data_IF_542033790482
#
_entry.id   IF_542033790482
#
_cell.length_a   1.000
_cell.length_b   1.000
_cell.length_c   1.000
_cell.angle_alpha   90.00
_cell.angle_beta   90.00
_cell.angle_gamma   90.00
#
_symmetry.space_group_name_H-M   'P 1'
#
loop_
_entity.id
_entity.type
_entity.pdbx_description
1 polymer ?
#
# COMPACT_ATOMS: atom_id res chain seq x y z
N UNK A 1 5.23 -15.01 -1.27
CA UNK A 1 5.05 -14.27 -0.71
C UNK A 1 5.83 -12.94 -1.24
N UNK A 2 5.07 -11.26 -0.94
CA UNK A 2 5.73 -10.60 -1.31
C UNK A 2 6.86 -10.01 -0.06
N UNK A 3 8.24 -9.71 -0.51
CA UNK A 3 8.97 -9.75 0.20
C UNK A 3 9.16 -7.99 0.55
N UNK A 4 9.11 -7.61 1.86
CA UNK A 4 8.90 -6.50 2.68
C UNK A 4 10.00 -6.21 3.26
N UNK A 5 11.41 -6.66 3.33
CA UNK A 5 12.10 -6.57 4.03
C UNK A 5 13.07 -5.68 4.20
N UNK A 6 13.57 -4.63 3.23
CA UNK A 6 14.50 -3.76 3.15
C UNK A 6 13.36 -2.39 2.83
N UNK A 7 11.63 -2.43 3.68
CA UNK A 7 10.92 -1.46 3.52
C UNK A 7 11.27 -0.39 4.65
N UNK A 8 11.27 0.85 4.31
CA UNK A 8 11.70 2.11 5.30
C UNK A 8 10.74 1.76 6.76
N UNK A 9 11.27 2.47 7.75
CA UNK A 9 10.33 2.83 8.72
C UNK A 9 9.57 4.21 9.21
N UNK A 10 9.39 4.82 7.88
CA UNK A 10 8.84 6.39 7.86
C UNK A 10 7.93 6.40 7.36
N UNK A 11 7.29 7.04 7.24
CA UNK A 11 5.78 7.56 6.76
C UNK A 11 5.74 7.54 5.38
N UNK A 12 4.57 7.51 4.90
CA UNK A 12 4.75 7.62 3.44
C UNK A 12 3.35 7.32 3.04
N UNK A 13 3.39 6.58 1.53
CA UNK A 13 2.25 6.15 1.16
C UNK A 13 2.63 5.08 0.32
N UNK A 14 2.02 3.78 -0.04
CA UNK A 14 2.02 2.58 -0.33
C UNK A 14 1.43 2.02 -1.64
N UNK A 15 1.68 1.74 -2.54
CA UNK A 15 0.65 1.51 -3.51
C UNK A 15 1.15 -0.22 -3.99
N UNK A 16 -0.71 -0.49 -4.10
CA UNK A 16 -0.49 -2.29 -4.13
C UNK A 16 -0.99 -2.71 -5.88
N UNK A 17 -0.02 -3.52 -6.42
CA UNK A 17 -0.27 -4.04 -8.09
C UNK A 17 -0.17 -5.17 -8.39
N UNK A 18 -1.35 -5.23 -9.41
CA UNK A 18 -1.28 -6.85 -9.73
C UNK A 18 -0.09 -7.20 -10.20
N UNK A 19 -0.02 -8.37 -10.86
CA UNK A 19 1.24 -9.09 -11.90
C UNK A 19 1.56 -7.92 -13.43
N UNK A 20 0.44 -7.23 -13.77
CA UNK A 20 0.67 -6.64 -14.99
C UNK A 20 1.12 -5.02 -14.53
N UNK A 21 1.51 -4.50 -13.00
CA UNK A 21 1.22 -3.57 -12.99
C UNK A 21 0.00 -2.36 -12.94
N UNK A 22 -0.93 -3.22 -12.76
CA UNK A 22 -2.01 -2.47 -12.18
C UNK A 22 -1.75 -1.89 -10.85
N UNK A 23 -2.89 -0.75 -10.35
CA UNK A 23 -2.61 -0.36 -9.50
C UNK A 23 -4.01 -0.37 -9.00
N UNK A 24 -4.05 -1.13 -8.27
CA UNK A 24 -5.02 -2.19 -7.63
C UNK A 24 -6.03 -1.18 -5.94
N UNK A 25 -4.53 -0.81 -5.10
CA UNK A 25 -5.06 0.21 -4.02
C UNK A 25 -3.61 1.53 -3.76
N UNK A 26 -3.87 2.23 -3.55
CA UNK A 26 -3.28 3.22 -2.47
C UNK A 26 -3.47 3.59 -1.58
N UNK A 27 -2.75 3.55 -0.35
CA UNK A 27 -2.77 3.96 1.10
C UNK A 27 -1.44 4.52 1.68
N UNK A 28 -1.74 5.50 3.32
CA UNK A 28 -0.53 6.30 3.60
C UNK A 28 -0.44 5.23 4.95
N UNK A 29 0.80 5.53 5.35
CA UNK A 29 1.51 5.24 6.66
C UNK A 29 2.29 5.90 7.32
N UNK A 30 2.01 6.10 8.90
CA UNK A 30 2.80 6.73 9.52
C UNK A 30 4.24 5.62 9.55
N UNK A 31 4.07 4.54 9.14
CA UNK A 31 5.27 3.66 9.14
C UNK A 31 5.29 2.24 8.09
N UNK A 32 5.52 2.35 6.68
CA UNK A 32 5.67 1.55 5.33
C UNK A 32 5.41 0.37 6.23
N UNK A 33 6.70 0.10 6.77
CA UNK A 33 7.12 -1.67 6.72
C UNK A 33 5.86 -2.32 7.56
N UNK A 34 5.66 -1.74 8.89
CA UNK A 34 4.54 -1.99 9.81
C UNK A 34 3.13 -2.07 8.93
N UNK A 35 3.07 -1.04 8.55
CA UNK A 35 1.23 -0.90 7.46
C UNK A 35 1.58 -2.10 6.73
N UNK A 36 2.97 -2.45 5.77
CA UNK A 36 2.82 -3.81 4.93
C UNK A 36 2.67 -4.89 4.94
N UNK A 37 3.41 -5.37 6.53
CA UNK A 37 3.21 -6.50 7.04
C UNK A 37 1.70 -6.24 7.56
N UNK A 38 0.93 -5.45 7.93
CA UNK A 38 -0.34 -5.72 8.24
C UNK A 38 -1.33 -6.21 7.11
N UNK A 39 -0.89 -6.34 5.95
CA UNK A 39 -1.22 -6.38 4.72
C UNK A 39 -1.21 -7.86 4.23
N UNK A 40 0.27 -8.66 4.65
CA UNK A 40 0.63 -9.71 4.40
C UNK A 40 0.86 -10.81 5.31
N UNK A 41 0.68 -10.12 6.53
CA UNK A 41 0.97 -11.38 8.18
C UNK A 41 -0.14 -11.79 8.87
N UNK A 42 -1.96 -10.84 8.44
CA UNK A 42 -2.82 -11.02 9.52
C UNK A 42 -3.80 -11.51 8.89
N UNK A 43 -4.40 -12.97 9.81
CA UNK A 43 -5.11 -13.88 8.78
C UNK A 43 -6.76 -12.97 9.02
N UNK A 44 -6.74 -12.17 9.74
CA UNK A 44 -8.45 -11.45 10.00
C UNK A 44 -8.43 -10.43 8.71
N UNK A 45 -9.03 -10.67 7.49
CA UNK A 45 -9.35 -9.57 6.49
C UNK A 45 -10.91 -10.23 6.15
N UNK A 46 -11.26 -8.60 6.38
CA UNK A 46 -12.22 -8.71 5.19
C UNK A 46 -12.56 -9.70 3.60
N UNK A 47 -14.21 -10.41 3.57
CA UNK A 47 -13.82 -10.14 2.04
C UNK A 47 -13.24 -9.64 1.59
N UNK A 48 -13.48 -8.00 0.80
CA UNK A 48 -13.08 -7.09 0.43
C UNK A 48 -11.53 -7.20 0.18
N UNK A 49 -10.64 -7.07 1.05
CA UNK A 49 -9.50 -6.83 1.71
C UNK A 49 -8.75 -8.67 1.28
N UNK A 50 -9.58 -9.66 1.53
CA UNK A 50 -8.75 -10.86 1.13
C UNK A 50 -8.97 -10.71 -0.35
N UNK A 51 -9.85 -10.39 -1.18
CA UNK A 51 -9.77 -10.50 -2.21
C UNK A 51 -8.83 -9.20 -3.52
N UNK A 52 -8.70 -8.20 -2.47
CA UNK A 52 -7.47 -7.49 -3.30
C UNK A 52 -6.17 -8.13 -2.90
N UNK A 53 -5.58 -8.82 -1.38
CA UNK A 53 -4.58 -9.20 -1.34
C UNK A 53 -4.18 -10.57 -2.06
N UNK A 54 -5.15 -11.57 -2.64
CA UNK A 54 -4.84 -12.06 -3.66
C UNK A 54 -4.62 -11.67 -4.88
N UNK A 55 -4.92 -11.01 -5.21
CA UNK A 55 -4.29 -10.05 -6.69
C UNK A 55 -3.21 -9.23 -6.73
N UNK A 56 -2.80 -9.06 -5.13
CA UNK A 56 -1.36 -8.06 -5.16
C UNK A 56 -0.34 -9.04 -5.26
N UNK A 57 0.69 -8.53 -6.36
CA UNK A 57 1.37 -9.44 -6.79
C UNK A 57 2.64 -8.65 -6.58
N UNK A 58 2.35 -7.32 -6.52
CA UNK A 58 4.05 -5.84 -6.51
C UNK A 58 3.17 -5.07 -6.22
N UNK A 59 4.46 -4.12 -4.97
CA UNK A 59 4.76 -2.96 -4.59
C UNK A 59 4.79 -1.97 -5.09
N UNK A 60 5.02 -0.35 -4.41
CA UNK A 60 6.09 0.29 -4.33
C UNK A 60 5.38 1.19 -2.89
N UNK A 61 6.66 1.94 -2.95
CA UNK A 61 5.88 3.12 -1.92
C UNK A 61 7.20 4.41 -2.18
N UNK A 62 6.79 5.31 -1.69
CA UNK A 62 6.97 6.78 -1.72
C UNK A 62 7.26 7.06 0.16
N UNK A 63 8.46 7.41 -0.07
CA UNK A 63 8.49 7.63 1.71
C UNK A 63 7.86 9.64 2.21
N UNK A 64 7.58 10.05 2.63
CA UNK A 64 7.74 11.40 2.81
C UNK A 64 7.60 12.02 4.13
N UNK A 65 8.32 13.34 4.22
CA UNK A 65 8.60 14.53 6.17
C UNK A 65 7.86 13.79 6.69
N UNK A 66 6.77 13.78 6.45
CA UNK A 66 5.70 14.03 8.12
C UNK A 66 4.22 13.30 7.19
N UNK A 67 2.97 13.33 8.23
CA UNK A 67 2.06 12.55 7.80
C UNK A 67 1.13 13.02 6.82
N UNK A 68 1.22 14.39 6.91
CA UNK A 68 0.72 15.31 5.96
C UNK A 68 0.64 15.54 4.57
N UNK A 69 1.80 15.36 4.27
CA UNK A 69 2.50 14.60 2.92
C UNK A 69 2.09 13.45 2.36
N UNK A 70 2.20 12.81 3.60
CA UNK A 70 1.73 11.34 3.08
C UNK A 70 0.23 11.16 2.89
N UNK A 71 -0.92 12.16 3.22
CA UNK A 71 -2.19 12.10 3.30
C UNK A 71 -2.26 12.96 1.68
N UNK A 72 -1.53 14.24 1.82
CA UNK A 72 -1.70 15.06 0.35
C UNK A 72 -1.43 14.19 -0.70
N UNK A 73 -0.49 13.76 -0.88
CA UNK A 73 0.38 12.24 -1.84
C UNK A 73 -0.66 11.54 -1.76
N UNK A 74 -1.03 10.33 -1.20
CA UNK A 74 -2.29 9.86 -1.16
C UNK A 74 -3.55 10.10 -1.76
N UNK A 75 -4.11 11.02 -1.40
CA UNK A 75 -5.42 11.67 -2.29
C UNK A 75 -5.14 11.90 -3.61
N UNK A 76 -4.08 12.53 -4.01
CA UNK A 76 -3.29 13.06 -5.14
C UNK A 76 -3.29 11.81 -6.17
N UNK A 77 -2.49 10.46 -5.47
CA UNK A 77 -2.37 9.13 -6.18
C UNK A 77 -3.98 8.33 -6.43
N UNK A 78 -4.59 8.61 -5.77
CA UNK A 78 -5.65 8.12 -5.16
C UNK A 78 -6.84 8.88 -6.76
N UNK A 79 -6.74 10.07 -6.74
CA UNK A 79 -7.60 10.78 -7.73
C UNK A 79 -6.90 10.56 -9.46
N UNK A 80 -5.25 10.29 -9.57
CA UNK A 80 -4.60 9.99 -10.75
C UNK A 80 -4.92 8.35 -10.81
N UNK A 81 -4.79 7.34 -9.89
CA UNK A 81 -5.14 6.16 -10.20
C UNK A 81 -5.99 5.57 -10.29
N UNK A 82 -7.06 6.10 -9.79
CA UNK A 82 -8.75 5.41 -9.27
C UNK A 82 -8.58 4.37 -9.13
N UNK A 83 -7.87 3.90 -7.72
CA UNK A 83 -7.57 2.05 -7.50
C UNK A 83 -9.40 1.45 -7.40
N UNK A 84 -9.55 -0.03 -7.87
CA UNK A 84 -10.87 -0.39 -7.49
C UNK A 84 -10.76 -0.85 -5.96
N UNK A 85 -9.78 -1.02 -5.26
CA UNK A 85 -10.11 -1.35 -3.59
C UNK A 85 -10.10 -0.18 -2.78
#
# INVERSE_FOLDING_TARGET
MIDISNVANLPGVYILKDKKGKVLYVGKAKNLKNRLKSHFQHDEFDQRKAKMIELVKDFSYIVTSNELEALVLEANLIKQYKPPF
#
